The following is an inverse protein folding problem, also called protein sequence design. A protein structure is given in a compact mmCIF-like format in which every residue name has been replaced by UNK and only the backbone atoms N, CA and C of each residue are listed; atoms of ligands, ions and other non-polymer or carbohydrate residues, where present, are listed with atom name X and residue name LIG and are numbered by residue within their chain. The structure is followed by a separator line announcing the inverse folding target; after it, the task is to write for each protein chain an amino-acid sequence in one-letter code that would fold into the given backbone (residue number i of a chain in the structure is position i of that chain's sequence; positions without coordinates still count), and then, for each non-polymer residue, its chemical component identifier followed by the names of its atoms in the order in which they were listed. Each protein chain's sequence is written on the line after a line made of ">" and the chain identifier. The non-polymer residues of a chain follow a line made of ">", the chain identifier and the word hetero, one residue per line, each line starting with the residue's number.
data_IF_741903286965
#
_entry.id   IF_741903286965
#
_cell.length_a   1.000
_cell.length_b   1.000
_cell.length_c   1.000
_cell.angle_alpha   90.00
_cell.angle_beta   90.00
_cell.angle_gamma   90.00
#
_symmetry.space_group_name_H-M   'P 1'
#
loop_
_entity.id
_entity.type
_entity.pdbx_description
1 polymer ?
#
# COMPACT_ATOMS: atom_id res chain seq x y z
N UNK A 1 5.24 -38.44 27.68
CA UNK A 1 5.99 -37.12 27.82
C UNK A 1 6.34 -36.26 26.59
N UNK A 2 7.51 -37.02 26.03
CA UNK A 2 8.16 -36.68 24.74
C UNK A 2 6.72 -36.03 23.48
N UNK A 3 6.11 -37.20 23.73
CA UNK A 3 4.82 -36.84 22.56
C UNK A 3 4.39 -35.51 22.51
N UNK A 4 3.64 -35.08 23.60
CA UNK A 4 3.19 -33.96 24.47
C UNK A 4 4.10 -32.57 24.08
N UNK A 5 5.43 -32.72 23.87
CA UNK A 5 6.02 -31.35 23.96
C UNK A 5 6.52 -31.56 22.15
N UNK A 6 6.33 -32.63 21.59
CA UNK A 6 6.34 -32.30 19.69
C UNK A 6 5.16 -31.81 19.41
N UNK A 7 3.92 -32.24 20.08
CA UNK A 7 2.83 -31.34 19.77
C UNK A 7 2.58 -30.04 20.11
N UNK A 8 2.88 -29.95 20.62
CA UNK A 8 3.33 -28.07 21.59
C UNK A 8 4.14 -27.17 20.40
N UNK A 9 4.90 -27.73 20.08
CA UNK A 9 5.71 -27.54 19.34
C UNK A 9 5.42 -27.00 17.92
N UNK A 10 4.91 -28.13 17.43
CA UNK A 10 3.95 -27.93 15.95
C UNK A 10 2.83 -27.12 16.05
N UNK A 11 2.05 -26.70 17.14
CA UNK A 11 1.24 -26.26 17.09
C UNK A 11 1.42 -24.28 17.13
N UNK A 12 3.04 -24.42 17.90
CA UNK A 12 3.36 -23.42 17.27
C UNK A 12 3.91 -22.58 16.58
N UNK A 13 3.98 -23.18 15.91
CA UNK A 13 4.29 -23.19 14.79
C UNK A 13 3.66 -23.01 13.39
N UNK A 14 2.92 -23.79 13.80
CA UNK A 14 1.48 -23.35 12.39
C UNK A 14 0.20 -21.93 12.93
N UNK A 15 0.45 -21.47 14.35
CA UNK A 15 0.18 -20.19 14.45
C UNK A 15 1.17 -19.30 14.26
N UNK A 16 2.18 -19.08 14.12
CA UNK A 16 3.35 -18.46 13.64
C UNK A 16 3.40 -18.53 12.18
N UNK A 17 2.77 -19.35 11.21
CA UNK A 17 2.84 -19.57 10.17
C UNK A 17 1.27 -18.78 9.41
N UNK A 18 0.61 -18.88 10.46
CA UNK A 18 -0.86 -18.18 10.40
C UNK A 18 -1.11 -16.55 10.69
N UNK A 19 -0.14 -16.31 11.45
CA UNK A 19 -0.15 -15.22 11.74
C UNK A 19 0.87 -14.06 10.65
N UNK A 20 0.81 -15.22 9.17
CA UNK A 20 1.91 -14.80 8.47
C UNK A 20 1.13 -13.38 7.66
N UNK A 21 1.75 -12.11 7.30
CA UNK A 21 1.19 -11.06 6.64
C UNK A 21 0.65 -11.63 5.18
N UNK A 22 -0.60 -10.43 4.98
CA UNK A 22 -1.44 -10.77 3.93
C UNK A 22 -0.78 -9.79 2.32
N UNK A 23 -0.74 -10.24 1.44
CA UNK A 23 -0.08 -9.62 0.34
C UNK A 23 -1.23 -9.45 -0.33
N UNK A 24 -1.24 -8.55 -0.70
CA UNK A 24 -2.63 -7.55 -1.69
C UNK A 24 -1.63 -7.41 -2.98
N UNK A 25 -2.13 -7.91 -4.16
CA UNK A 25 -2.09 -7.33 -5.18
C UNK A 25 -2.15 -6.94 -6.19
N UNK A 26 -2.09 -5.24 -6.47
CA UNK A 26 -3.48 -4.34 -7.53
C UNK A 26 -2.67 -4.03 -8.54
N UNK A 27 -3.54 -4.13 -9.50
CA UNK A 27 -3.22 -3.06 -10.75
C UNK A 27 -4.17 -1.76 -10.68
N UNK A 28 -3.63 -0.76 -10.71
CA UNK A 28 -4.87 0.06 -10.69
C UNK A 28 -4.25 1.31 -11.88
N UNK A 29 -5.67 1.91 -11.89
CA UNK A 29 -5.54 2.64 -13.27
C UNK A 29 -6.56 4.36 -12.54
N UNK A 30 -5.19 5.32 -12.82
CA UNK A 30 -5.66 6.61 -11.82
C UNK A 30 -6.15 7.30 -13.27
N UNK A 31 -7.28 8.40 -13.38
CA UNK A 31 -7.99 9.12 -13.98
C UNK A 31 -6.77 10.37 -13.91
N UNK A 32 -7.00 11.16 -15.32
CA UNK A 32 -6.57 12.63 -15.14
C UNK A 32 -7.59 13.67 -13.91
N UNK A 33 -6.27 13.94 -13.15
CA UNK A 33 -7.68 14.65 -11.96
C UNK A 33 -7.64 14.05 -10.81
N UNK A 34 -7.21 12.43 -10.45
CA UNK A 34 -7.76 11.97 -10.16
C UNK A 34 -6.51 11.47 -8.83
N UNK A 35 -6.50 11.11 -7.67
CA UNK A 35 -5.58 10.39 -6.95
C UNK A 35 -6.60 8.61 -6.53
N UNK A 36 -5.58 7.56 -6.16
CA UNK A 36 -6.03 6.59 -5.51
C UNK A 36 -5.86 6.70 -3.95
N UNK A 37 -6.40 6.36 -2.98
CA UNK A 37 -6.02 6.63 -1.85
C UNK A 37 -6.14 4.43 -1.15
N UNK A 38 -5.09 4.71 -0.61
CA UNK A 38 -4.88 2.95 0.18
C UNK A 38 -5.27 3.18 1.55
N UNK A 39 -5.34 2.35 2.87
CA UNK A 39 -5.10 2.87 4.14
C UNK A 39 -5.85 3.79 4.70
N UNK A 40 -5.31 4.08 5.54
CA UNK A 40 -5.67 5.46 6.78
C UNK A 40 -6.48 4.66 7.96
N UNK A 41 -7.02 3.67 8.20
CA UNK A 41 -7.34 3.12 9.10
C UNK A 41 -7.17 1.80 9.83
N UNK A 42 -5.88 1.13 9.02
CA UNK A 42 -5.42 0.12 9.33
C UNK A 42 -4.50 0.12 10.82
N UNK A 43 -4.71 -0.88 11.47
CA UNK A 43 -4.11 -1.34 13.05
C UNK A 43 -2.80 -0.86 12.86
N UNK A 44 -2.12 -1.95 12.02
CA UNK A 44 -0.50 -1.73 11.74
C UNK A 44 0.50 -1.61 10.61
N UNK A 45 1.08 -1.33 10.42
CA UNK A 45 2.21 -0.78 9.44
C UNK A 45 2.19 -1.44 8.52
N UNK A 46 2.55 -0.74 7.34
CA UNK A 46 2.37 -2.06 5.75
C UNK A 46 3.21 -1.30 5.14
N UNK A 47 3.67 -2.31 3.84
CA UNK A 47 4.73 -1.94 3.20
C UNK A 47 3.96 -1.77 1.76
N UNK A 48 4.40 -0.73 0.64
CA UNK A 48 4.07 -0.95 -0.68
C UNK A 48 4.83 -1.12 -1.58
N UNK A 49 5.13 -2.08 -2.50
CA UNK A 49 5.97 -1.81 -3.51
C UNK A 49 5.18 -1.53 -4.51
N UNK A 50 5.56 -0.17 -5.36
CA UNK A 50 4.72 0.24 -6.64
C UNK A 50 5.98 0.34 -7.75
N UNK A 51 5.25 0.40 -8.79
CA UNK A 51 5.97 0.54 -9.77
C UNK A 51 4.89 1.28 -11.00
N UNK A 52 5.33 2.25 -11.45
CA UNK A 52 4.71 3.09 -12.41
C UNK A 52 5.33 2.08 -13.99
N UNK A 53 3.50 1.70 -14.44
CA UNK A 53 3.74 0.98 -15.40
C UNK A 53 3.30 1.63 -16.56
N UNK A 54 2.93 2.70 -16.73
CA UNK A 54 1.81 3.34 -17.40
C UNK A 54 2.48 4.34 -17.93
N UNK A 55 2.46 5.28 -18.51
CA UNK A 55 2.62 6.27 -19.59
C UNK A 55 2.73 7.69 -18.81
N UNK A 56 2.40 7.77 -17.96
CA UNK A 56 2.60 9.10 -17.37
C UNK A 56 3.05 9.21 -15.90
N UNK A 57 3.87 10.58 -15.23
CA UNK A 57 4.64 10.36 -13.88
C UNK A 57 3.16 10.17 -13.05
N UNK A 58 3.22 9.85 -11.96
CA UNK A 58 2.84 9.38 -10.53
C UNK A 58 3.46 9.89 -9.17
N UNK A 59 2.74 10.68 -8.66
CA UNK A 59 3.59 11.10 -6.89
C UNK A 59 2.56 10.31 -5.55
N UNK A 60 3.40 9.60 -5.02
CA UNK A 60 3.48 8.81 -3.98
C UNK A 60 3.40 9.92 -2.80
N UNK A 61 2.36 10.07 -2.37
CA UNK A 61 2.25 11.13 -0.72
C UNK A 61 1.31 10.42 0.70
N UNK A 62 2.02 10.56 1.34
CA UNK A 62 1.69 10.18 2.77
C UNK A 62 0.50 10.83 3.21
N UNK A 63 -0.95 10.25 3.12
CA UNK A 63 -1.31 11.42 4.47
C UNK A 63 -1.72 10.47 5.73
N UNK A 64 -1.23 11.35 6.83
CA UNK A 64 -1.55 11.25 8.08
C UNK A 64 -1.85 12.04 9.14
N UNK A 65 -3.24 11.55 9.64
CA UNK A 65 -4.51 12.26 10.08
C UNK A 65 -4.85 12.93 9.65
N UNK A 66 -5.65 14.01 9.80
CA UNK A 66 -7.25 14.88 8.95
C UNK A 66 -6.16 15.51 7.99
N UNK A 67 -4.94 16.33 8.04
CA UNK A 67 -4.43 17.57 7.08
C UNK A 67 -3.38 17.01 6.75
N UNK A 68 -2.39 16.33 7.70
CA UNK A 68 -1.47 15.98 7.08
C UNK A 68 -0.75 15.31 6.00
N UNK A 69 -0.54 15.96 4.70
CA UNK A 69 0.40 15.37 3.43
C UNK A 69 1.43 15.22 3.34
N UNK A 70 2.04 14.21 3.23
CA UNK A 70 3.88 14.64 2.85
C UNK A 70 4.11 13.55 1.39
N UNK A 71 4.95 14.40 1.00
CA UNK A 71 5.49 13.62 -0.79
C UNK A 71 6.52 12.59 -0.38
N UNK A 72 6.41 11.17 -0.37
CA UNK A 72 7.19 10.32 0.06
C UNK A 72 7.72 9.97 -1.95
N UNK A 73 7.52 10.25 -3.13
CA UNK A 73 8.59 10.02 -4.11
C UNK A 73 7.79 10.30 -5.67
N UNK A 74 8.48 10.56 -6.34
CA UNK A 74 7.65 10.66 -7.51
C UNK A 74 8.52 9.38 -8.52
N UNK A 75 7.43 8.93 -9.17
CA UNK A 75 7.49 7.63 -9.92
C UNK A 75 7.47 8.35 -11.65
N UNK A 76 8.54 8.22 -12.44
CA UNK A 76 8.27 8.29 -13.66
C UNK A 76 7.88 7.06 -14.49
N UNK A 77 7.60 6.79 -15.93
CA UNK A 77 7.48 5.99 -16.38
C UNK A 77 8.78 4.45 -16.24
N UNK A 78 8.52 3.15 -15.80
CA UNK A 78 8.90 2.67 -15.69
C UNK A 78 10.22 2.37 -14.03
N UNK A 79 9.48 3.32 -13.34
CA UNK A 79 10.43 3.40 -12.00
C UNK A 79 9.40 2.56 -10.91
N UNK A 80 10.02 2.21 -10.50
CA UNK A 80 9.92 1.56 -8.51
C UNK A 80 10.18 1.99 -7.80
N UNK A 81 9.20 2.20 -6.37
CA UNK A 81 9.22 2.58 -5.15
C UNK A 81 9.32 1.48 -4.01
N UNK A 82 9.63 1.33 -2.96
CA UNK A 82 9.40 0.56 -1.69
C UNK A 82 9.26 1.28 -0.67
N UNK A 83 7.67 1.30 -0.15
CA UNK A 83 7.76 2.42 1.30
C UNK A 83 7.12 2.08 2.01
N UNK A 84 7.42 2.33 3.28
CA UNK A 84 6.96 1.92 4.91
C UNK A 84 5.46 2.94 4.98
N UNK A 85 4.33 2.19 5.49
CA UNK A 85 3.66 3.65 6.57
C UNK A 85 3.12 2.81 7.68
N UNK A 86 3.53 3.58 8.35
CA UNK A 86 2.67 3.88 9.99
C UNK A 86 1.40 3.19 9.91
N UNK A 87 0.96 2.72 11.10
CA UNK A 87 -0.49 2.41 11.65
C UNK A 87 -1.30 3.75 11.46
N UNK A 88 -2.10 3.61 10.46
CA UNK A 88 -3.42 4.89 10.26
C UNK A 88 -2.78 5.90 9.24
N UNK A 89 -1.31 5.90 8.61
CA UNK A 89 -1.71 6.29 7.67
C UNK A 89 -1.72 5.79 6.16
N UNK A 90 -2.15 6.78 5.03
CA UNK A 90 -2.63 6.46 3.94
C UNK A 90 -1.48 6.53 3.14
N UNK A 91 -1.40 5.83 1.89
CA UNK A 91 -0.62 6.14 0.70
C UNK A 91 -1.68 6.75 -0.38
N UNK A 92 -0.91 8.03 -1.34
CA UNK A 92 -1.82 8.51 -2.33
C UNK A 92 -1.37 7.95 -3.45
N UNK A 93 -1.84 7.67 -4.49
CA UNK A 93 -0.98 7.79 -6.15
C UNK A 93 -1.76 8.70 -6.71
N UNK A 94 -1.31 9.85 -7.17
CA UNK A 94 -1.52 10.72 -7.83
C UNK A 94 -1.16 10.87 -9.19
N UNK A 95 -2.16 11.33 -9.65
CA UNK A 95 -1.84 11.45 -11.54
C UNK A 95 -1.27 12.37 -11.60
N UNK A 96 -0.06 12.53 -12.21
CA UNK A 96 0.72 13.69 -12.78
C UNK A 96 0.49 14.04 -14.09
N UNK A 97 0.04 13.58 -14.81
CA UNK A 97 -0.36 13.25 -16.49
C UNK A 97 -1.38 13.89 -16.84
N UNK A 98 -1.27 13.59 -18.18
CA UNK A 98 -2.86 14.29 -18.71
C UNK A 98 -3.14 12.70 -19.70
N UNK A 99 -3.18 11.45 -19.24
CA UNK A 99 -3.49 10.70 -19.60
C UNK A 99 -3.93 9.72 -18.06
N UNK A 100 -4.24 8.76 -18.67
CA UNK A 100 -4.36 7.70 -17.37
C UNK A 100 -3.11 7.02 -17.24
N UNK A 101 -2.76 6.91 -16.08
CA UNK A 101 -2.00 6.70 -15.15
C UNK A 101 -1.99 5.34 -14.79
N UNK A 102 -0.90 3.95 -14.82
CA UNK A 102 -1.06 2.56 -14.28
C UNK A 102 0.10 2.51 -13.49
N UNK A 103 -0.30 1.55 -12.27
CA UNK A 103 0.57 1.38 -11.40
C UNK A 103 0.47 -0.01 -10.96
N UNK A 104 1.12 -0.90 -10.82
CA UNK A 104 1.36 -1.83 -10.10
C UNK A 104 1.44 -1.48 -8.76
N UNK A 105 0.52 -2.25 -7.37
CA UNK A 105 0.89 -1.98 -6.08
C UNK A 105 1.31 -3.62 -5.59
N UNK A 106 2.36 -4.09 -5.01
CA UNK A 106 2.60 -5.22 -4.20
C UNK A 106 2.18 -4.07 -2.76
N UNK A 107 1.28 -4.99 -1.77
CA UNK A 107 0.59 -4.34 -0.62
C UNK A 107 0.85 -5.60 0.68
N UNK A 108 1.70 -5.36 1.60
CA UNK A 108 2.06 -6.43 2.93
C UNK A 108 2.06 -5.64 4.31
N UNK A 109 0.84 -6.26 4.92
CA UNK A 109 0.75 -5.61 6.10
C UNK A 109 -0.42 -6.52 6.60
N UNK A 110 -1.16 -6.29 7.89
CA UNK A 110 -1.51 -7.26 9.26
C UNK A 110 -2.88 -7.01 8.80
N UNK A 111 -3.53 -6.33 7.85
CA UNK A 111 -4.82 -5.86 7.96
C UNK A 111 -5.81 -5.74 6.33
N UNK A 112 -6.50 -5.78 6.61
CA UNK A 112 -7.51 -5.27 4.73
C UNK A 112 -7.18 -3.53 5.22
N UNK A 113 -6.98 -3.13 3.88
CA UNK A 113 -6.54 -1.55 3.70
C UNK A 113 -7.92 -1.02 2.67
N UNK A 114 -8.28 0.01 3.47
CA UNK A 114 -9.53 1.07 2.75
C UNK A 114 -8.90 1.37 1.13
N UNK A 115 -9.41 1.18 0.33
CA UNK A 115 -9.16 1.55 -1.11
C UNK A 115 -10.14 2.14 -1.95
N UNK A 116 -9.79 3.74 -2.17
CA UNK A 116 -11.00 4.31 -3.00
C UNK A 116 -9.95 5.13 -3.78
N UNK A 117 -10.58 6.00 -4.58
CA UNK A 117 -10.29 7.05 -5.48
C UNK A 117 -10.71 8.19 -4.70
N UNK A 118 -10.06 9.26 -5.12
CA UNK A 118 -10.87 10.92 -4.87
C UNK A 118 -10.17 11.74 -5.97
N UNK A 119 -11.08 13.03 -6.18
CA UNK A 119 -10.53 14.06 -6.86
C UNK A 119 -9.15 14.88 -6.38
N UNK A 120 -8.35 15.28 -7.43
CA UNK A 120 -7.16 15.78 -6.49
C UNK A 120 -7.56 17.22 -6.36
N UNK A 121 -7.35 17.68 -4.65
CA UNK A 121 -8.03 18.69 -4.35
C UNK A 121 -7.32 20.14 -4.98
N UNK A 122 -7.86 20.98 -5.24
CA UNK A 122 -7.82 22.43 -6.11
C UNK A 122 -7.19 22.94 -4.90
N UNK A 123 -6.04 23.59 -5.31
CA UNK A 123 -5.24 24.91 -4.66
C UNK A 123 -5.71 26.22 -5.27
#
# INVERSE_FOLDING_TARGET
>A
MRTLIFALLFITALLAAYAATNNIHSHLLVDVGKQFVLGGEQVGAFWVSARNSGPVPVLLLERSGESVIVTRGRLEPGQSARLTFAAGAAVLVRNLGLQRAEIDLDIKGPSKSRMEYEPVPNN
#
